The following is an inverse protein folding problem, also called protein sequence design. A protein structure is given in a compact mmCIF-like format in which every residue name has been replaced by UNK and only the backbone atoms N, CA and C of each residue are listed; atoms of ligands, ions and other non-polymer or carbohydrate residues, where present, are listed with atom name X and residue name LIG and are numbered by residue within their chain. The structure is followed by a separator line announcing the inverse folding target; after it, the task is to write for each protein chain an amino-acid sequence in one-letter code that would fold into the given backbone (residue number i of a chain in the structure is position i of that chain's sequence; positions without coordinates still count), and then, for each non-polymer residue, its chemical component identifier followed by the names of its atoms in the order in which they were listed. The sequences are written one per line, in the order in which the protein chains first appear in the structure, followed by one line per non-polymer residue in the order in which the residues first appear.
data_IF_740819363008
#
_entry.id   IF_740819363008
#
_cell.length_a   1.000
_cell.length_b   1.000
_cell.length_c   1.000
_cell.angle_alpha   90.00
_cell.angle_beta   90.00
_cell.angle_gamma   90.00
#
_symmetry.space_group_name_H-M   'P 1'
#
loop_
_entity.id
_entity.type
_entity.pdbx_description
1 polymer ?
#
# COMPACT_ATOMS: atom_id res chain seq x y z
N UNK A 1 -2.82 6.48 -5.56
CA UNK A 1 -4.13 5.96 -4.31
C UNK A 1 -4.20 7.46 -3.33
N UNK A 2 -3.61 7.53 -2.71
CA UNK A 2 -3.93 8.54 -1.57
C UNK A 2 -4.36 9.51 -2.13
N UNK A 3 -3.58 10.19 -2.74
CA UNK A 3 -3.85 11.60 -3.56
C UNK A 3 -4.94 11.93 -4.34
N UNK A 4 -5.10 11.10 -4.35
CA UNK A 4 -6.92 10.62 -5.96
C UNK A 4 -7.72 11.03 -4.53
N UNK A 5 -7.67 10.08 -3.67
CA UNK A 5 -8.66 10.02 -2.17
C UNK A 5 -8.73 11.04 -1.70
N UNK A 6 -7.18 11.82 -1.12
CA UNK A 6 -7.44 13.55 -0.50
C UNK A 6 -8.56 14.47 -1.44
N UNK A 7 -8.12 14.39 -2.76
CA UNK A 7 -9.05 15.23 -4.02
C UNK A 7 -10.20 14.55 -3.99
N UNK A 8 -10.60 13.51 -4.28
CA UNK A 8 -12.37 12.91 -4.41
C UNK A 8 -13.08 13.53 -2.77
N UNK A 9 -12.25 13.37 -1.52
CA UNK A 9 -12.75 13.32 -0.04
C UNK A 9 -13.10 14.70 -0.22
N UNK A 10 -12.29 15.74 -0.78
CA UNK A 10 -12.66 16.90 -0.71
C UNK A 10 -13.50 17.67 -1.30
N UNK A 11 -13.72 16.97 -2.85
CA UNK A 11 -15.12 17.01 -3.79
C UNK A 11 -16.50 16.70 -2.95
N UNK A 12 -16.48 15.52 -2.58
CA UNK A 12 -17.99 14.62 -2.25
C UNK A 12 -18.11 15.14 -0.98
N UNK A 13 -17.58 15.85 0.09
CA UNK A 13 -18.00 16.44 1.17
C UNK A 13 -18.57 18.27 0.49
N UNK A 14 -18.10 18.75 -0.34
CA UNK A 14 -18.45 19.87 -0.66
C UNK A 14 -19.79 19.94 -1.89
N UNK A 15 -19.65 18.49 -2.58
CA UNK A 15 -20.75 18.17 -3.35
C UNK A 15 -21.99 18.05 -2.41
N UNK A 16 -22.11 17.01 -1.38
CA UNK A 16 -23.30 16.28 -1.17
C UNK A 16 -23.72 16.84 -0.02
N UNK A 17 -22.50 17.17 1.23
CA UNK A 17 -22.77 17.98 2.02
C UNK A 17 -22.80 19.18 3.06
N UNK A 18 -22.69 19.65 1.71
CA UNK A 18 -22.16 21.42 1.46
C UNK A 18 -21.33 22.17 2.76
N UNK A 19 -20.02 21.06 2.98
CA UNK A 19 -19.70 21.59 4.28
C UNK A 19 -17.89 22.61 3.46
N UNK A 20 -17.83 23.54 4.83
CA UNK A 20 -17.28 24.74 4.83
C UNK A 20 -15.45 24.15 4.97
N UNK A 21 -14.64 24.93 4.06
CA UNK A 21 -12.94 24.23 4.58
C UNK A 21 -12.51 24.03 5.24
N UNK A 22 -13.14 23.92 6.31
CA UNK A 22 -12.74 23.84 8.02
C UNK A 22 -13.21 22.80 8.27
N UNK A 23 -14.47 22.16 7.76
CA UNK A 23 -15.37 21.06 8.57
C UNK A 23 -14.75 19.90 7.82
N UNK A 24 -14.22 20.05 6.06
CA UNK A 24 -13.62 19.17 5.57
C UNK A 24 -12.25 18.67 6.16
N UNK A 25 -11.44 19.84 6.80
CA UNK A 25 -9.96 19.82 7.32
C UNK A 25 -10.72 18.71 8.68
N UNK A 26 -11.76 18.48 9.45
CA UNK A 26 -12.17 18.57 10.28
C UNK A 26 -12.13 15.98 9.71
N UNK A 27 -12.95 16.31 8.91
CA UNK A 27 -13.27 14.86 7.70
C UNK A 27 -11.88 14.27 8.16
N UNK A 28 -10.46 14.73 7.85
CA UNK A 28 -9.50 14.12 7.80
C UNK A 28 -8.56 13.86 8.85
N UNK A 29 -9.54 13.71 10.32
CA UNK A 29 -8.95 12.99 11.87
C UNK A 29 -8.81 11.31 11.98
N UNK A 30 -10.22 10.51 11.28
CA UNK A 30 -9.80 9.16 10.68
C UNK A 30 -8.91 8.78 10.15
N UNK A 31 -8.10 9.91 9.14
CA UNK A 31 -7.05 9.22 7.92
C UNK A 31 -6.07 8.96 8.87
N UNK A 32 -5.86 10.33 10.02
CA UNK A 32 -4.60 10.54 10.65
C UNK A 32 -4.82 9.39 11.61
N UNK A 33 -5.63 8.96 12.65
CA UNK A 33 -5.95 7.84 13.27
C UNK A 33 -5.28 6.35 12.28
N UNK A 34 -5.85 6.49 11.53
CA UNK A 34 -5.28 5.14 10.50
C UNK A 34 -3.91 5.15 10.09
N UNK A 35 -2.76 6.70 9.66
CA UNK A 35 -1.54 6.36 10.36
C UNK A 35 -0.87 6.21 11.31
N UNK A 36 -2.23 6.33 12.68
CA UNK A 36 -1.07 6.10 13.76
C UNK A 36 -1.14 4.43 13.94
N UNK A 37 -2.25 3.96 13.40
CA UNK A 37 -2.19 2.62 13.70
C UNK A 37 -1.56 1.83 12.97
N UNK A 38 -0.89 2.18 11.44
CA UNK A 38 -0.34 1.73 10.81
C UNK A 38 1.17 1.48 11.23
N UNK A 39 1.50 2.50 11.47
CA UNK A 39 2.87 2.46 12.45
C UNK A 39 3.17 1.98 13.59
N UNK A 40 1.82 1.69 14.20
CA UNK A 40 2.28 0.69 15.59
C UNK A 40 2.30 -1.03 14.97
N UNK A 41 0.80 -1.06 13.77
CA UNK A 41 1.72 -2.29 13.20
C UNK A 41 2.34 -2.77 12.51
N UNK A 42 3.00 -1.82 12.03
CA UNK A 42 4.54 -2.23 11.15
C UNK A 42 5.28 -2.24 12.10
N UNK A 43 5.38 -1.43 13.83
CA UNK A 43 6.71 -1.69 14.49
C UNK A 43 6.33 -3.13 15.25
N UNK A 44 4.82 -3.03 15.42
CA UNK A 44 4.83 -4.41 16.33
C UNK A 44 5.17 -5.76 14.85
N UNK A 45 4.90 -5.97 13.81
CA UNK A 45 5.56 -6.69 12.80
C UNK A 45 7.26 -6.78 12.75
N UNK A 46 7.78 -5.55 12.91
CA UNK A 46 9.04 -5.92 12.58
C UNK A 46 9.84 -5.93 13.86
N UNK A 47 9.22 -5.89 15.11
CA UNK A 47 9.77 -6.10 16.44
C UNK A 47 9.62 -7.76 16.53
N UNK A 48 8.11 -8.26 16.14
CA UNK A 48 8.10 -9.77 16.57
C UNK A 48 8.77 -10.41 15.35
N UNK A 49 8.55 -10.28 13.83
CA UNK A 49 9.05 -11.16 12.85
C UNK A 49 10.65 -10.78 12.51
N UNK A 50 11.37 -9.40 12.42
CA UNK A 50 12.32 -8.87 11.65
C UNK A 50 13.51 -8.96 13.22
N UNK A 51 13.03 -8.74 14.37
CA UNK A 51 13.99 -8.58 15.65
C UNK A 51 14.32 -9.54 16.06
N UNK A 52 13.50 -10.66 16.24
CA UNK A 52 13.55 -11.95 16.33
C UNK A 52 14.64 -13.20 15.98
N UNK A 53 14.21 -12.78 14.23
CA UNK A 53 14.70 -13.44 13.11
C UNK A 53 16.55 -13.09 13.30
N UNK A 54 16.47 -12.01 13.68
CA UNK A 54 18.02 -11.07 13.53
C UNK A 54 18.47 -11.25 14.86
N UNK A 55 17.76 -11.43 16.15
CA UNK A 55 18.93 -12.07 17.31
C UNK A 55 18.77 -13.73 17.19
N UNK A 56 18.03 -14.35 16.41
CA UNK A 56 18.19 -15.80 16.04
C UNK A 56 20.10 -16.19 15.55
N UNK A 57 20.47 -15.47 14.75
CA UNK A 57 21.62 -15.20 13.52
C UNK A 57 21.41 -16.18 12.16
N UNK A 58 20.29 -16.28 12.28
CA UNK A 58 19.58 -16.50 11.31
C UNK A 58 19.39 -15.83 9.95
N UNK A 59 19.97 -15.87 8.55
CA UNK A 59 19.83 -15.19 7.83
C UNK A 59 18.72 -14.37 7.30
N UNK A 60 18.61 -13.21 7.76
CA UNK A 60 17.54 -12.36 7.78
C UNK A 60 16.71 -12.24 6.75
N UNK A 61 15.86 -13.20 6.08
CA UNK A 61 15.60 -13.03 4.67
C UNK A 61 14.93 -11.78 4.88
N UNK A 62 14.65 -10.99 3.93
CA UNK A 62 13.60 -9.90 3.39
C UNK A 62 12.26 -9.81 3.03
N UNK A 63 11.91 -11.40 2.46
CA UNK A 63 10.64 -11.63 2.97
C UNK A 63 9.30 -11.46 3.74
N UNK A 64 10.48 -11.53 5.23
CA UNK A 64 9.17 -11.43 6.74
C UNK A 64 8.76 -10.06 6.62
N UNK A 65 9.10 -9.12 5.78
CA UNK A 65 8.48 -7.89 5.47
C UNK A 65 7.28 -7.82 4.73
N UNK A 66 7.58 -8.78 4.10
CA UNK A 66 5.94 -8.87 2.77
C UNK A 66 4.78 -8.85 3.48
N UNK A 67 4.43 -9.58 4.95
CA UNK A 67 3.57 -10.11 5.19
C UNK A 67 2.73 -8.80 6.23
N UNK A 68 3.65 -8.12 6.20
CA UNK A 68 2.85 -6.78 6.45
C UNK A 68 2.09 -5.52 6.01
N UNK A 69 3.03 -5.64 4.53
CA UNK A 69 2.63 -5.01 3.50
C UNK A 69 1.21 -6.14 2.73
N UNK A 70 0.87 -7.33 3.02
CA UNK A 70 -0.06 -8.54 2.91
C UNK A 70 -1.01 -7.80 3.59
N UNK A 71 -1.06 -7.61 4.38
CA UNK A 71 -2.56 -6.96 5.39
C UNK A 71 -2.95 -5.64 5.38
N UNK A 72 -1.92 -4.82 4.75
CA UNK A 72 -1.91 -3.55 4.23
C UNK A 72 -2.84 -4.14 3.22
N UNK A 73 -2.61 -4.45 2.18
CA UNK A 73 -3.06 -4.61 0.81
C UNK A 73 -4.53 -4.90 0.80
N UNK A 74 -4.74 -6.03 1.99
CA UNK A 74 -6.30 -6.42 2.20
C UNK A 74 -6.92 -5.16 2.57
N UNK A 75 -6.67 -4.17 3.62
CA UNK A 75 -7.58 -3.21 4.39
C UNK A 75 -7.78 -2.22 3.34
N UNK A 76 -6.63 -1.55 1.94
CA UNK A 76 -7.09 -0.68 1.34
C UNK A 76 -8.21 -1.16 0.15
N UNK A 77 -8.73 -2.01 -0.57
CA UNK A 77 -9.73 -2.31 -1.56
C UNK A 77 -11.12 -2.29 -0.32
N UNK A 78 -11.00 -3.19 0.37
CA UNK A 78 -12.23 -2.86 1.96
C UNK A 78 -12.45 -1.53 2.11
N UNK A 79 -11.35 -0.31 2.29
CA UNK A 79 -11.62 1.06 2.66
C UNK A 79 -11.84 1.70 1.62
N UNK A 80 -11.78 1.32 0.22
CA UNK A 80 -12.36 2.11 -1.36
C UNK A 80 -13.77 1.66 -1.65
N UNK A 81 -14.05 0.02 -1.06
CA UNK A 81 -15.60 -0.25 -1.49
C UNK A 81 -16.69 0.68 -0.63
N UNK A 82 -15.42 0.85 0.81
CA UNK A 82 -16.45 1.63 2.25
C UNK A 82 -17.10 2.55 1.56
N UNK A 83 -15.90 3.39 0.76
CA UNK A 83 -15.81 4.96 0.52
C UNK A 83 -16.99 4.98 -0.46
N UNK A 84 -16.46 4.47 -1.64
CA UNK A 84 -17.67 4.27 -2.84
C UNK A 84 -18.65 4.30 -2.53
N UNK A 85 -19.56 3.60 -1.46
CA UNK A 85 -21.08 3.37 -1.13
C UNK A 85 -21.55 4.31 -0.12
N UNK A 86 -20.85 4.65 1.03
CA UNK A 86 -20.97 5.44 2.41
C UNK A 86 -22.07 6.87 1.15
N UNK A 87 -20.70 7.54 0.68
CA UNK A 87 -21.65 8.94 0.57
C UNK A 87 -23.13 9.21 0.03
N UNK A 88 -24.01 9.23 0.44
CA UNK A 88 -25.29 9.17 0.49
C UNK A 88 -26.28 10.22 0.73
N UNK A 89 -27.09 10.67 -0.28
CA UNK A 89 -27.99 11.93 0.36
C UNK A 89 -28.95 10.80 2.09
N UNK A 90 -28.61 11.73 2.88
CA UNK A 90 -29.37 10.96 4.39
C UNK A 90 -28.63 10.24 5.06
N UNK A 91 -27.33 9.72 4.73
CA UNK A 91 -26.36 9.19 5.67
C UNK A 91 -25.37 10.07 5.99
N UNK A 92 -25.37 9.48 7.71
CA UNK A 92 -24.26 10.44 8.53
C UNK A 92 -23.04 11.14 8.05
N UNK A 93 -22.60 11.89 7.94
CA UNK A 93 -21.14 12.56 7.16
C UNK A 93 -20.00 11.73 7.67
N UNK A 94 -19.92 10.90 9.03
CA UNK A 94 -19.05 10.13 9.57
C UNK A 94 -19.02 8.99 9.01
N UNK A 95 -19.84 8.60 8.36
CA UNK A 95 -19.66 6.86 7.85
C UNK A 95 -18.83 7.19 6.72
N UNK A 96 -18.76 7.69 5.70
CA UNK A 96 -17.52 8.47 4.68
C UNK A 96 -16.28 8.61 5.31
N UNK A 97 -16.48 9.17 6.56
CA UNK A 97 -15.28 9.98 7.01
C UNK A 97 -14.33 8.75 7.80
N UNK A 98 -15.18 7.73 8.53
CA UNK A 98 -14.60 6.18 9.30
C UNK A 98 -14.01 5.51 7.63
N UNK A 99 -14.09 5.40 7.04
CA UNK A 99 -14.05 4.79 5.73
C UNK A 99 -12.35 5.07 5.07
N UNK A 100 -12.02 6.54 5.90
CA UNK A 100 -10.53 6.92 5.97
C UNK A 100 -9.48 6.04 6.81
N UNK A 101 -9.98 5.56 7.81
CA UNK A 101 -9.10 4.78 8.55
C UNK A 101 -8.48 3.69 7.96
N UNK A 102 -9.19 2.47 7.06
CA UNK A 102 -8.74 1.71 6.66
C UNK A 102 -8.00 1.73 5.12
N UNK A 103 -8.29 2.84 4.80
CA UNK A 103 -7.44 3.60 3.56
C UNK A 103 -6.44 3.84 3.89
N UNK A 104 -6.37 4.69 4.98
CA UNK A 104 -4.78 5.30 5.23
C UNK A 104 -3.83 4.55 6.07
N UNK A 105 -4.81 3.04 6.36
CA UNK A 105 -4.26 2.26 7.59
C UNK A 105 -3.04 1.15 6.48
N UNK A 106 -3.69 0.39 5.42
CA UNK A 106 -3.18 0.29 4.59
C UNK A 106 -2.29 0.37 3.83
N UNK A 107 -2.27 1.65 3.21
CA UNK A 107 -1.57 2.75 2.79
C UNK A 107 -0.41 2.84 2.91
N UNK A 108 -0.35 3.88 4.44
CA UNK A 108 1.13 3.32 5.31
C UNK A 108 1.66 2.39 5.30
N UNK A 109 1.39 1.16 5.38
CA UNK A 109 1.92 -0.03 6.64
C UNK A 109 2.28 -0.40 4.83
N UNK A 110 2.09 0.04 3.91
CA UNK A 110 2.27 -0.93 2.75
C UNK A 110 3.64 0.11 2.45
N UNK A 111 3.54 1.53 2.42
CA UNK A 111 4.80 2.47 1.79
C UNK A 111 5.69 2.22 2.88
N UNK A 112 5.46 1.79 4.42
CA UNK A 112 6.74 1.83 5.15
C UNK A 112 7.32 0.53 4.95
N UNK A 113 6.46 -0.90 4.46
CA UNK A 113 7.19 -1.77 4.12
C UNK A 113 8.10 -1.93 2.82
N UNK A 114 7.51 -0.74 1.89
CA UNK A 114 8.32 -0.70 0.60
C UNK A 114 9.16 -0.54 0.81
N UNK A 115 9.55 0.92 1.61
CA UNK A 115 10.88 1.07 1.77
C UNK A 115 12.11 0.47 2.54
N UNK A 116 11.54 -0.22 4.21
CA UNK A 116 12.26 -1.37 4.23
C UNK A 116 12.41 -2.17 3.44
N UNK A 117 11.99 -3.15 2.96
CA UNK A 117 12.12 -3.87 1.75
C UNK A 117 13.05 -3.04 0.98
N UNK A 118 13.11 -2.33 0.61
CA UNK A 118 14.10 -1.69 -0.61
C UNK A 118 15.48 -1.51 -0.04
N UNK A 119 15.32 -0.82 1.40
CA UNK A 119 16.86 -0.84 2.08
C UNK A 119 17.73 -2.39 1.84
N UNK A 120 16.73 -3.45 2.12
CA UNK A 120 17.39 -4.59 2.73
C UNK A 120 18.24 -5.20 1.41
N UNK A 121 17.03 -4.63 0.58
CA UNK A 121 17.40 -5.63 -0.65
C UNK A 121 18.71 -4.87 -1.22
N UNK A 122 18.41 -3.37 -1.43
CA UNK A 122 19.56 -2.64 -2.45
C UNK A 122 20.84 -2.21 -1.73
N UNK A 123 21.27 -2.96 -0.19
CA UNK A 123 22.00 -2.42 0.62
C UNK A 123 22.42 -1.24 0.57
N UNK A 124 23.22 -0.64 1.87
CA UNK A 124 23.76 0.90 2.25
C UNK A 124 23.72 1.59 0.80
N UNK A 125 24.84 1.09 0.00
CA UNK A 125 25.26 1.58 -1.36
C UNK A 125 24.18 2.52 -2.13
N UNK A 126 23.13 1.58 -2.64
CA UNK A 126 22.22 2.01 -3.70
C UNK A 126 20.76 2.45 -3.20
N UNK A 127 20.60 1.59 -1.74
CA UNK A 127 18.98 2.13 -1.40
C UNK A 127 18.86 3.36 -1.66
N UNK A 128 19.55 4.59 -1.35
CA UNK A 128 19.35 5.91 -1.34
C UNK A 128 18.62 6.37 -2.76
N UNK A 129 19.23 5.74 -3.84
CA UNK A 129 18.51 6.44 -5.38
C UNK A 129 17.76 5.06 -5.59
N UNK A 130 17.32 3.66 -5.15
CA UNK A 130 16.05 3.14 -5.19
C UNK A 130 15.07 4.19 -4.36
N UNK A 131 14.99 4.40 -3.69
CA UNK A 131 14.14 4.92 -2.64
C UNK A 131 13.80 6.27 -3.15
N UNK A 132 14.87 7.38 -3.64
CA UNK A 132 14.48 8.47 -4.44
C UNK A 132 13.95 8.23 -5.85
N UNK A 133 13.38 7.19 -6.34
CA UNK A 133 13.06 6.62 -7.61
C UNK A 133 11.59 6.15 -7.40
N UNK A 134 11.19 5.19 -6.14
CA UNK A 134 9.97 5.08 -5.75
C UNK A 134 9.25 6.68 -5.24
N UNK A 135 9.92 7.67 -4.55
CA UNK A 135 9.45 8.96 -4.51
C UNK A 135 9.18 9.07 -5.58
N UNK A 136 10.15 9.50 -6.91
CA UNK A 136 9.50 10.34 -7.97
C UNK A 136 8.18 9.18 -8.82
N UNK A 137 8.15 8.25 -8.65
CA UNK A 137 7.27 7.70 -9.47
C UNK A 137 6.18 7.58 -8.23
N UNK A 138 5.80 8.41 -7.24
CA UNK A 138 4.49 8.36 -6.33
C UNK A 138 4.52 10.04 -6.76
N UNK A 139 5.18 10.94 -6.60
CA UNK A 139 5.19 11.95 -6.79
C UNK A 139 4.42 12.90 -8.66
N UNK A 140 5.05 11.29 -9.55
CA UNK A 140 4.50 11.89 -10.76
C UNK A 140 3.11 11.18 -10.62
N UNK A 141 2.72 10.50 -10.12
CA UNK A 141 1.21 9.85 -10.24
C UNK A 141 0.64 10.75 -9.19
N UNK A 142 0.86 11.18 -8.42
CA UNK A 142 0.13 12.17 -7.62
C UNK A 142 0.09 13.62 -8.22
N UNK A 143 0.66 13.77 -9.16
CA UNK A 143 0.79 14.87 -10.17
C UNK A 143 -0.06 15.05 -11.57
N UNK A 144 -0.29 13.91 -11.75
CA UNK A 144 -0.96 13.28 -12.86
C UNK A 144 -2.64 12.91 -12.59
N UNK A 145 -2.55 12.39 -11.29
CA UNK A 145 -3.93 11.19 -11.29
C UNK A 145 -5.28 12.34 -10.89
N UNK A 146 -5.09 13.58 -9.79
CA UNK A 146 -5.58 14.16 -9.56
C UNK A 146 -6.57 15.20 -10.83
N UNK A 147 -5.78 15.61 -12.16
CA UNK A 147 -6.36 16.04 -13.25
C UNK A 147 -7.36 15.44 -13.91
N UNK A 148 -7.01 13.96 -13.54
CA UNK A 148 -8.66 13.20 -14.46
C UNK A 148 -9.52 12.94 -13.00
N UNK A 149 -9.52 13.14 -12.37
CA UNK A 149 -10.43 13.10 -11.01
C UNK A 149 -10.79 13.64 -11.24
N UNK A 150 -11.37 14.97 -11.10
CA UNK A 150 -12.21 16.00 -11.34
C UNK A 150 -13.22 15.70 -12.24
N UNK A 151 -13.02 15.50 -13.61
CA UNK A 151 -13.42 15.10 -14.99
C UNK A 151 -14.20 13.49 -14.99
N UNK A 152 -13.41 12.59 -13.94
CA UNK A 152 -14.29 11.21 -13.94
C UNK A 152 -15.59 11.70 -12.67
N UNK A 153 -15.32 12.32 -11.72
CA UNK A 153 -16.73 12.66 -11.21
C UNK A 153 -17.78 13.17 -11.86
N UNK A 154 -17.34 14.78 -12.40
CA UNK A 154 -18.22 15.43 -13.29
C UNK A 154 -18.79 14.02 -14.40
N UNK A 155 -18.18 13.09 -15.19
CA UNK A 155 -18.84 12.48 -15.96
C UNK A 155 -20.18 11.94 -15.30
N UNK A 156 -21.36 11.56 -16.35
CA UNK A 156 -22.45 10.98 -16.13
C UNK A 156 -22.18 9.28 -15.18
N UNK A 157 -21.20 8.99 -14.56
CA UNK A 157 -20.85 7.79 -14.23
C UNK A 157 -20.94 8.12 -12.97
N UNK A 158 -20.75 9.19 -12.22
CA UNK A 158 -21.57 9.45 -10.92
C UNK A 158 -19.98 9.27 -9.99
N UNK A 159 -20.22 9.74 -8.71
CA UNK A 159 -19.36 9.09 -7.41
C UNK A 159 -19.46 7.76 -6.86
N UNK A 160 -20.41 6.57 -6.96
CA UNK A 160 -20.49 6.05 -6.66
C UNK A 160 -19.58 4.86 -7.23
N UNK A 161 -19.65 4.53 -8.90
CA UNK A 161 -18.65 4.12 -10.03
C UNK A 161 -17.66 5.05 -9.96
N UNK A 162 -17.16 6.11 -9.93
CA UNK A 162 -16.36 6.66 -9.75
C UNK A 162 -15.10 5.85 -8.65
N UNK A 163 -15.80 5.93 -7.82
CA UNK A 163 -14.96 5.32 -6.24
C UNK A 163 -14.63 3.94 -6.41
N UNK A 164 -15.49 2.73 -6.62
CA UNK A 164 -15.72 1.69 -7.30
C UNK A 164 -14.68 1.20 -8.03
N UNK A 165 -14.50 2.29 -9.34
CA UNK A 165 -13.11 1.86 -10.39
C UNK A 165 -11.70 2.06 -9.49
N UNK A 166 -11.50 2.57 -8.53
CA UNK A 166 -10.29 2.76 -8.04
C UNK A 166 -10.38 1.55 -6.94
N UNK A 167 -11.12 0.91 -6.35
CA UNK A 167 -11.81 -0.01 -4.88
C UNK A 167 -11.26 -2.01 -5.81
N UNK A 168 -11.87 -1.33 -7.52
CA UNK A 168 -11.47 -2.81 -8.18
C UNK A 168 -9.81 -2.84 -8.51
N UNK A 169 -9.48 -1.67 -8.98
CA UNK A 169 -8.00 -1.22 -9.36
C UNK A 169 -7.24 -1.63 -8.38
N UNK A 170 -7.62 -1.40 -6.81
CA UNK A 170 -7.11 -1.71 -5.63
C UNK A 170 -6.78 -3.43 -5.74
N UNK A 171 -7.97 -3.80 -5.92
CA UNK A 171 -8.00 -5.17 -5.59
C UNK A 171 -7.60 -6.15 -6.78
N UNK A 172 -7.05 -5.47 -7.96
CA UNK A 172 -6.21 -6.17 -9.17
C UNK A 172 -4.40 -6.26 -8.34
N UNK A 173 -4.25 -4.96 -7.77
CA UNK A 173 -3.23 -4.86 -7.62
C UNK A 173 -2.73 -5.41 -6.09
N UNK A 174 -3.86 -6.38 -5.39
CA UNK A 174 -3.99 -7.12 -3.63
C UNK A 174 -3.21 -8.27 -4.41
N UNK A 175 -2.66 -9.00 -5.13
CA UNK A 175 -1.91 -10.08 -5.38
C UNK A 175 -0.42 -9.40 -5.81
N UNK A 176 -0.36 -8.62 -5.86
CA UNK A 176 1.26 -7.97 -6.24
C UNK A 176 2.04 -8.69 -4.87
N UNK A 177 1.95 -8.24 -3.66
CA UNK A 177 2.42 -8.53 -2.38
C UNK A 177 2.35 -9.97 -2.03
N UNK A 178 1.77 -10.85 -2.34
CA UNK A 178 1.49 -12.22 -2.10
C UNK A 178 3.08 -12.94 -2.05
N UNK A 179 3.34 -13.78 -1.48
CA UNK A 179 4.30 -14.33 -1.63
C UNK A 179 3.99 -15.58 -2.06
N UNK A 180 5.04 -15.26 -3.51
CA UNK A 180 5.13 -16.09 -4.18
C UNK A 180 5.58 -17.78 -3.72
N UNK A 181 5.34 -18.04 -2.65
CA UNK A 181 5.64 -19.52 -1.85
C UNK A 181 4.76 -20.46 -2.33
N UNK A 182 3.72 -19.93 -2.48
CA UNK A 182 2.21 -21.09 -2.59
C UNK A 182 1.29 -21.22 -3.73
N UNK A 183 2.12 -20.10 -4.64
CA UNK A 183 1.52 -20.36 -6.15
C UNK A 183 2.99 -20.25 -7.31
N UNK A 184 3.23 -21.55 -6.99
CA UNK A 184 3.96 -21.90 -8.32
C UNK A 184 5.48 -21.04 -9.37
N UNK A 185 5.57 -20.05 -8.79
CA UNK A 185 6.74 -19.10 -9.63
C UNK A 185 7.35 -18.74 -8.47
N UNK A 186 8.59 -19.72 -8.68
CA UNK A 186 10.03 -19.24 -7.76
C UNK A 186 10.48 -18.22 -7.38
N UNK A 187 10.37 -17.38 -6.37
CA UNK A 187 10.63 -16.15 -5.69
C UNK A 187 12.36 -15.55 -6.31
N UNK A 188 13.10 -17.14 -6.22
CA UNK A 188 14.74 -17.09 -7.12
C UNK A 188 14.52 -16.56 -8.57
N UNK A 189 13.73 -16.49 -9.34
CA UNK A 189 13.89 -16.17 -10.65
C UNK A 189 13.79 -14.84 -11.08
N UNK A 190 12.81 -14.07 -10.13
CA UNK A 190 13.30 -12.49 -9.94
C UNK A 190 14.16 -12.09 -9.42
N UNK A 191 14.89 -12.30 -8.31
CA UNK A 191 16.03 -11.88 -7.61
C UNK A 191 17.49 -12.68 -8.93
N UNK A 192 17.22 -13.09 -9.91
CA UNK A 192 18.80 -13.64 -10.10
C UNK A 192 18.08 -12.59 -11.95
N UNK A 193 16.97 -12.07 -11.75
CA UNK A 193 16.84 -11.58 -13.56
C UNK A 193 17.46 -9.73 -13.02
N UNK A 194 17.46 -9.27 -11.57
CA UNK A 194 17.76 -8.04 -11.35
C UNK A 194 19.29 -7.72 -11.07
N UNK A 195 19.75 -8.90 -10.49
CA UNK A 195 21.47 -8.61 -9.98
C UNK A 195 22.14 -9.40 -10.65
N UNK A 196 23.46 -8.16 -11.07
CA UNK A 196 24.63 -8.81 -11.72
C UNK A 196 25.32 -9.56 -10.74
N UNK A 197 25.89 -10.21 -11.01
CA UNK A 197 26.54 -11.40 -10.68
C UNK A 197 27.80 -11.15 -9.95
N UNK A 198 27.76 -10.38 -8.08
CA UNK A 198 29.01 -9.93 -7.51
C UNK A 198 28.95 -10.12 -6.13
N UNK A 199 27.81 -11.00 -5.61
CA UNK A 199 27.46 -11.37 -4.09
C UNK A 199 27.27 -13.20 -4.43
N UNK A 200 28.42 -13.63 -3.73
CA UNK A 200 28.36 -15.30 -3.42
C UNK A 200 27.74 -16.21 -2.84
N UNK A 201 26.46 -15.42 -2.85
CA UNK A 201 25.25 -16.53 -2.24
C UNK A 201 24.84 -16.53 -2.89
N UNK A 202 24.61 -17.13 -4.46
CA UNK A 202 23.66 -17.98 -5.09
C UNK A 202 24.52 -19.20 -5.39
N UNK A 203 24.91 -20.25 -3.88
CA UNK A 203 24.83 -21.34 -3.60
C UNK A 203 24.46 -22.27 -2.33
N UNK A 204 22.98 -22.29 -2.62
CA UNK A 204 22.64 -22.96 -1.52
C UNK A 204 21.37 -23.49 -2.42
N UNK A 205 21.26 -24.76 -3.25
CA UNK A 205 20.61 -25.87 -3.40
C UNK A 205 20.92 -26.28 -4.87
N UNK A 206 21.95 -27.55 -4.58
CA UNK A 206 21.97 -28.48 -5.76
C UNK A 206 22.56 -29.86 -5.00
N UNK A 207 21.48 -30.23 -3.53
CA UNK A 207 21.91 -31.14 -3.20
C UNK A 207 20.53 -32.12 -2.82
N UNK A 208 19.05 -31.66 -3.67
CA UNK A 208 18.23 -32.66 -3.25
C UNK A 208 17.69 -32.97 -4.59
N UNK A 209 18.46 -33.62 -5.39
CA UNK A 209 18.12 -34.58 -6.71
C UNK A 209 19.34 -35.65 -7.20
N UNK A 210 19.64 -36.36 -6.16
CA UNK A 210 20.54 -37.45 -6.40
C UNK A 210 19.67 -38.99 -5.46
N UNK A 211 18.51 -38.90 -5.46
CA UNK A 211 17.70 -40.60 -5.22
C UNK A 211 16.63 -40.26 -5.78
N UNK A 212 17.17 -41.26 -7.42
CA UNK A 212 16.60 -42.06 -8.47
C UNK A 212 17.19 -42.05 -9.06
#
# INVERSE_FOLDING_TARGET
MIFSFFGSYAYIYSTIYHFNARQIGLCYIPVIIGFLLAVLTFGYFDAIKYQKAARSKTNVVPEHRLYAALFGSGLVPIGLFWYAWAPREGVHWIVPALAGLPVGWGTLTGFLTAIAYIVDVYGSANSASAVAANGLLRFLLGAAFPQFIIQLYQSQIGIYWAGSIFAFLSLVLVPVPCPFGEIGIPAAAVQCSLYPPSHSSCKVRSGIARDL
#
